data_IF_480074693714
#
_entry.id   IF_480074693714
#
_cell.length_a   1.000
_cell.length_b   1.000
_cell.length_c   1.000
_cell.angle_alpha   90.00
_cell.angle_beta   90.00
_cell.angle_gamma   90.00
#
_symmetry.space_group_name_H-M   'P 1'
#
loop_
_entity.id
_entity.type
_entity.pdbx_description
1 polymer ?
#
# COMPACT_ATOMS: atom_id res chain seq x y z
N UNK A 1 -31.44 7.04 -24.84
CA UNK A 1 -30.99 7.52 -23.70
C UNK A 1 -30.06 6.56 -23.40
N UNK A 2 -29.05 7.31 -23.29
CA UNK A 2 -27.57 7.19 -23.17
C UNK A 2 -27.23 7.18 -21.77
N UNK A 3 -27.35 6.05 -21.11
CA UNK A 3 -27.27 5.24 -19.93
C UNK A 3 -25.50 5.25 -19.85
N UNK A 4 -24.83 6.24 -19.68
CA UNK A 4 -23.09 6.40 -19.07
C UNK A 4 -23.27 5.50 -17.39
N UNK A 5 -22.86 4.54 -17.39
CA UNK A 5 -22.61 3.68 -15.99
C UNK A 5 -20.82 4.60 -15.28
N UNK A 6 -21.82 5.56 -14.30
CA UNK A 6 -20.86 5.83 -13.74
C UNK A 6 -19.39 4.85 -13.66
N UNK A 7 -18.20 5.27 -13.86
CA UNK A 7 -17.18 5.34 -13.79
C UNK A 7 -16.87 4.44 -12.03
N UNK A 8 -16.59 3.59 -12.04
CA UNK A 8 -16.37 2.97 -10.09
C UNK A 8 -15.36 3.53 -9.55
N UNK A 9 -15.90 4.05 -8.57
CA UNK A 9 -15.28 4.93 -8.06
C UNK A 9 -13.68 4.14 -7.39
N UNK A 10 -12.66 4.75 -7.98
CA UNK A 10 -11.34 4.24 -7.48
C UNK A 10 -11.47 4.06 -6.30
N UNK A 11 -11.19 2.81 -5.83
CA UNK A 11 -11.09 2.49 -3.72
C UNK A 11 -10.21 3.26 -3.48
N UNK A 12 -9.87 3.51 -2.24
CA UNK A 12 -8.84 4.49 -1.77
C UNK A 12 -9.15 3.84 -0.41
N UNK A 13 -7.44 3.55 -0.18
CA UNK A 13 -7.03 3.05 1.42
C UNK A 13 -5.88 3.54 2.25
N UNK A 14 -6.24 4.29 2.90
CA UNK A 14 -4.88 5.27 4.11
C UNK A 14 -4.23 4.04 4.66
N UNK A 15 -3.23 4.23 4.99
CA UNK A 15 -2.36 4.02 5.95
C UNK A 15 -1.68 4.76 6.67
N UNK A 16 -1.27 4.72 8.00
CA UNK A 16 -0.51 4.87 9.12
C UNK A 16 0.99 4.50 9.50
N UNK A 17 1.99 5.46 8.73
CA UNK A 17 3.38 5.12 8.74
C UNK A 17 3.55 4.44 10.59
N UNK A 18 2.91 5.54 11.63
CA UNK A 18 2.96 4.90 13.19
C UNK A 18 2.32 3.59 13.37
N UNK A 19 1.25 3.50 12.25
CA UNK A 19 0.81 2.11 12.73
C UNK A 19 1.32 0.84 12.03
N UNK A 20 2.19 1.11 10.57
CA UNK A 20 3.26 0.27 10.66
C UNK A 20 4.00 -0.07 11.18
N UNK A 21 4.89 0.99 11.63
CA UNK A 21 5.81 0.59 12.96
C UNK A 21 5.60 0.09 14.14
N UNK A 22 4.60 0.21 14.34
CA UNK A 22 3.85 -0.26 15.51
C UNK A 22 3.61 -2.01 15.35
N UNK A 23 3.06 -2.29 13.84
CA UNK A 23 2.94 -3.42 13.87
C UNK A 23 4.03 -4.64 13.25
N UNK A 24 5.15 -3.97 12.62
CA UNK A 24 6.01 -4.39 12.68
C UNK A 24 7.38 -4.52 13.18
N UNK A 25 6.99 -3.40 14.53
CA UNK A 25 8.51 -3.91 15.35
C UNK A 25 9.33 -2.82 14.84
N UNK A 26 9.58 -2.04 13.64
CA UNK A 26 11.01 -1.75 13.05
C UNK A 26 10.15 -0.76 12.62
N UNK A 27 11.21 0.45 12.21
CA UNK A 27 10.90 1.70 11.60
C UNK A 27 10.88 1.40 9.83
N UNK A 28 10.18 1.73 8.94
CA UNK A 28 10.08 1.63 7.82
C UNK A 28 10.20 2.94 7.19
N UNK A 29 10.84 3.48 6.74
CA UNK A 29 11.52 4.84 5.70
C UNK A 29 10.32 5.23 4.81
N UNK A 30 9.11 6.50 4.96
CA UNK A 30 8.25 6.52 4.07
C UNK A 30 8.64 6.66 2.18
N UNK A 31 9.74 6.86 2.25
CA UNK A 31 10.57 6.57 0.68
C UNK A 31 10.11 5.48 -0.25
N UNK A 32 10.27 4.07 1.08
CA UNK A 32 10.45 2.63 0.93
C UNK A 32 9.08 2.58 0.95
N UNK A 33 8.24 2.74 1.47
CA UNK A 33 6.69 1.92 1.97
C UNK A 33 6.42 2.57 0.15
N UNK A 34 6.54 3.77 -0.08
CA UNK A 34 5.72 4.67 -1.36
C UNK A 34 6.46 4.14 -2.75
N UNK A 35 7.97 3.49 -2.51
CA UNK A 35 8.12 2.79 -3.41
C UNK A 35 8.01 1.52 -3.85
N UNK A 36 7.40 1.03 -2.51
CA UNK A 36 7.11 -0.62 -2.58
C UNK A 36 5.62 -0.77 -2.93
N UNK A 37 4.78 0.07 -2.62
CA UNK A 37 2.97 0.61 -2.63
C UNK A 37 3.25 0.90 -4.39
N UNK A 38 3.77 1.83 -4.88
CA UNK A 38 4.33 1.74 -6.29
C UNK A 38 4.82 0.32 -7.54
N UNK A 39 5.61 -0.17 -6.94
CA UNK A 39 5.66 -1.23 -7.68
C UNK A 39 4.56 -2.53 -7.89
N UNK A 40 4.05 -2.01 -6.32
CA UNK A 40 2.60 -3.37 -6.75
C UNK A 40 1.60 -2.32 -7.23
N UNK A 41 1.93 -1.02 -8.30
CA UNK A 41 0.69 -0.74 -8.86
C UNK A 41 -0.24 -0.14 -8.00
N UNK A 42 0.09 0.04 -7.25
CA UNK A 42 -1.16 1.38 -6.23
C UNK A 42 -0.07 2.83 -6.57
N UNK A 43 -1.13 3.65 -6.56
CA UNK A 43 -1.19 5.19 -6.57
C UNK A 43 -0.46 5.49 -4.94
N UNK A 44 0.23 5.78 -4.24
CA UNK A 44 0.35 5.87 -2.84
C UNK A 44 0.51 7.37 -2.94
N UNK A 45 0.01 8.58 -2.10
CA UNK A 45 0.51 9.56 -2.14
C UNK A 45 1.09 9.79 -0.04
N UNK A 46 1.71 10.76 -0.03
CA UNK A 46 2.10 10.86 1.13
C UNK A 46 1.67 12.23 2.13
N UNK A 47 1.45 12.29 2.70
CA UNK A 47 0.71 13.72 3.63
C UNK A 47 0.80 12.98 5.06
N UNK A 48 2.38 13.83 5.43
CA UNK A 48 2.59 13.56 7.10
C UNK A 48 2.67 11.81 7.47
N UNK A 49 1.96 11.75 8.22
CA UNK A 49 3.01 9.87 8.98
C UNK A 49 1.45 9.62 8.01
N UNK A 50 1.02 9.64 7.31
CA UNK A 50 -0.66 8.94 6.14
C UNK A 50 0.54 8.74 4.63
N UNK A 51 -0.22 7.37 4.56
CA UNK A 51 -0.13 7.56 2.67
C UNK A 51 -1.26 7.00 2.08
N UNK A 52 -1.86 7.70 1.94
CA UNK A 52 -3.04 7.58 0.60
C UNK A 52 -3.33 7.08 -0.24
N UNK A 53 -3.82 5.51 -0.83
CA UNK A 53 -3.11 4.67 -1.90
C UNK A 53 -4.61 4.79 -2.40
N UNK A 54 -4.92 5.08 -4.13
CA UNK A 54 -5.38 4.08 -4.69
C UNK A 54 -5.36 3.09 -5.20
N UNK A 55 -6.47 2.38 -4.83
CA UNK A 55 -6.00 0.21 -5.25
C UNK A 55 -6.45 0.03 -6.73
N UNK A 56 -5.99 -0.81 -7.44
CA UNK A 56 -5.93 -1.13 -8.74
C UNK A 56 -7.76 -2.17 -8.53
N UNK A 57 -8.04 -1.75 -9.68
CA UNK A 57 -9.62 -2.39 -10.05
C UNK A 57 -9.30 -3.97 -10.00
N UNK A 58 -8.14 -4.51 -9.82
CA UNK A 58 -8.18 -5.95 -10.22
C UNK A 58 -8.07 -6.59 -8.74
N UNK A 59 -7.46 -5.65 -7.99
CA UNK A 59 -6.85 -5.70 -5.91
C UNK A 59 -8.24 -6.10 -5.39
N UNK A 60 -9.30 -7.14 -5.23
CA UNK A 60 -9.91 -7.72 -4.69
C UNK A 60 -10.05 -8.10 -3.46
N UNK A 61 -9.04 -7.73 -3.04
CA UNK A 61 -8.06 -8.24 -1.56
C UNK A 61 -7.79 -6.87 -0.46
N UNK A 62 -7.65 -5.51 -0.86
CA UNK A 62 -7.19 -4.96 -0.79
C UNK A 62 -8.31 -3.86 0.17
N UNK A 63 -8.76 -3.61 1.24
CA UNK A 63 -9.93 -3.13 1.55
C UNK A 63 -9.58 -1.66 3.12
N UNK A 64 -8.56 -2.58 3.56
CA UNK A 64 -8.13 -1.82 4.79
C UNK A 64 -6.56 -1.39 4.82
N UNK A 65 -6.06 -0.43 5.78
CA UNK A 65 -5.19 0.21 6.10
C UNK A 65 -4.38 -1.64 6.20
N UNK A 66 -4.33 -2.39 6.71
CA UNK A 66 -3.52 -3.47 7.21
C UNK A 66 -3.23 -4.59 6.19
N UNK A 67 -4.38 -4.37 5.00
CA UNK A 67 -3.76 -5.14 3.92
C UNK A 67 -2.75 -4.22 2.90
N UNK A 68 -2.65 -3.05 3.50
CA UNK A 68 -1.92 -2.38 3.02
C UNK A 68 -0.36 -2.76 3.53
N UNK A 69 -0.27 -2.70 4.95
CA UNK A 69 0.43 -3.11 5.35
C UNK A 69 1.54 -4.17 5.10
N UNK A 70 0.55 -5.51 5.26
CA UNK A 70 1.08 -6.45 4.79
C UNK A 70 1.69 -6.72 3.28
N UNK A 71 1.33 -5.67 2.86
CA UNK A 71 2.00 -6.22 1.30
C UNK A 71 3.00 -5.00 1.76
N UNK A 72 3.82 -4.57 1.78
CA UNK A 72 4.54 -3.38 2.91
C UNK A 72 5.62 -4.73 3.42
N UNK A 73 4.76 -5.03 4.35
CA UNK A 73 5.85 -6.23 4.86
C UNK A 73 6.20 -7.25 4.21
N UNK A 74 5.34 -7.88 2.97
CA UNK A 74 5.87 -9.06 2.57
C UNK A 74 6.79 -8.83 1.72
N UNK A 75 7.05 -7.44 0.99
CA UNK A 75 8.35 -7.40 0.21
C UNK A 75 9.24 -6.35 0.69
N UNK A 76 8.90 -5.79 1.75
CA UNK A 76 10.30 -5.44 2.67
C UNK A 76 11.10 -6.47 3.60
N UNK A 77 10.41 -7.42 3.53
CA UNK A 77 10.78 -8.83 4.44
C UNK A 77 11.66 -9.78 3.66
N UNK A 78 11.14 -9.69 2.15
CA UNK A 78 12.02 -10.52 1.13
C UNK A 78 13.34 -9.62 0.42
N UNK A 79 13.11 -8.58 0.78
CA UNK A 79 14.47 -7.38 0.01
C UNK A 79 15.28 -7.67 1.69
N UNK A 80 15.07 -7.91 2.40
CA UNK A 80 15.98 -8.05 3.79
C UNK A 80 16.67 -9.88 4.08
N UNK A 81 15.92 -10.66 3.46
CA UNK A 81 16.60 -12.05 3.22
C UNK A 81 17.93 -12.09 2.75
N UNK A 82 18.67 -12.42 2.94
CA UNK A 82 19.91 -12.78 2.17
C UNK A 82 20.10 -13.51 1.23
N UNK A 83 19.80 -13.64 0.10
CA UNK A 83 19.72 -14.46 -1.04
C UNK A 83 21.09 -14.81 -1.29
N UNK A 84 21.54 -15.85 -0.62
CA UNK A 84 23.03 -16.70 -0.70
C UNK A 84 22.37 -17.34 -1.95
N UNK A 85 22.93 -17.20 -2.79
CA UNK A 85 23.17 -18.55 -4.28
C UNK A 85 24.40 -18.87 -3.95
#
# INVERSE_FOLDING_TARGET
VDIYPKKPEQKEVTLRLSRLSRLLGIEVPCEEVMRILTALSFKPQSKDDLIVCSVPSWRSDVYREVDLIEEVARVYGYNKVPTSL
#
